data_IF_453082456627
#
_entry.id   IF_453082456627
#
_cell.length_a   1.000
_cell.length_b   1.000
_cell.length_c   1.000
_cell.angle_alpha   90.00
_cell.angle_beta   90.00
_cell.angle_gamma   90.00
#
_symmetry.space_group_name_H-M   'P 1'
#
loop_
_entity.id
_entity.type
_entity.pdbx_description
1 polymer ?
#
# COMPACT_ATOMS: atom_id res chain seq x y z
N UNK A 1 -15.98 3.75 -9.08
CA UNK A 1 -14.75 3.74 -9.00
C UNK A 1 -14.02 2.31 -8.17
N UNK A 2 -13.37 1.67 -8.90
CA UNK A 2 -12.92 0.24 -9.00
C UNK A 2 -12.76 0.19 -7.49
N UNK A 3 -13.23 -0.73 -6.69
CA UNK A 3 -13.12 -1.03 -5.30
C UNK A 3 -12.67 -2.88 -4.74
N UNK A 4 -13.05 -3.70 -6.08
CA UNK A 4 -12.96 -4.80 -5.53
C UNK A 4 -11.18 -5.45 -5.61
N UNK A 5 -10.89 -6.13 -4.58
CA UNK A 5 -9.30 -6.78 -4.54
C UNK A 5 -10.06 -8.17 -4.71
N UNK A 6 -9.65 -8.81 -5.97
CA UNK A 6 -9.45 -10.10 -5.96
C UNK A 6 -8.43 -11.21 -5.42
N UNK A 7 -8.61 -12.31 -5.02
CA UNK A 7 -7.56 -12.88 -4.76
C UNK A 7 -7.55 -14.73 -4.84
N UNK A 8 -7.11 -14.74 -6.29
CA UNK A 8 -6.98 -16.53 -6.89
C UNK A 8 -6.14 -17.16 -6.18
N UNK A 9 -6.46 -18.02 -4.95
CA UNK A 9 -6.30 -19.07 -4.52
C UNK A 9 -6.05 -19.77 -5.12
N UNK A 10 -7.05 -20.69 -5.43
CA UNK A 10 -7.10 -22.26 -6.34
C UNK A 10 -6.59 -22.33 -7.54
N UNK A 11 -6.16 -23.21 -8.18
CA UNK A 11 -6.40 -23.06 -9.67
C UNK A 11 -7.40 -22.58 -10.76
N UNK A 12 -7.12 -21.81 -11.58
CA UNK A 12 -8.22 -21.13 -12.09
C UNK A 12 -7.67 -20.98 -13.31
N UNK A 13 -8.86 -20.98 -14.56
CA UNK A 13 -8.74 -20.26 -15.74
C UNK A 13 -9.42 -18.88 -15.93
N UNK A 14 -8.90 -17.47 -16.22
CA UNK A 14 -8.83 -16.42 -16.39
C UNK A 14 -9.44 -16.03 -17.57
N UNK A 15 -10.45 -15.68 -18.10
CA UNK A 15 -10.68 -14.89 -19.10
C UNK A 15 -11.54 -13.90 -19.31
N UNK A 16 -11.52 -12.77 -20.46
CA UNK A 16 -12.24 -12.15 -20.45
C UNK A 16 -13.52 -12.15 -21.81
N UNK A 17 -14.81 -11.20 -21.36
CA UNK A 17 -15.54 -11.36 -22.20
C UNK A 17 -17.02 -10.44 -21.77
N UNK A 18 -17.50 -9.70 -22.23
CA UNK A 18 -18.39 -8.78 -22.42
C UNK A 18 -17.69 -7.80 -21.19
N UNK A 19 -16.59 -7.54 -21.05
CA UNK A 19 -16.13 -6.53 -20.22
C UNK A 19 -16.21 -7.16 -18.52
N UNK A 20 -16.69 -8.25 -18.84
CA UNK A 20 -16.82 -9.18 -17.64
C UNK A 20 -15.25 -9.96 -17.29
N UNK A 21 -14.48 -10.10 -16.08
CA UNK A 21 -13.49 -11.27 -15.87
C UNK A 21 -14.34 -12.23 -15.56
N UNK A 22 -14.20 -13.37 -16.04
CA UNK A 22 -14.27 -14.99 -15.68
C UNK A 22 -13.86 -15.31 -14.94
N UNK A 23 -14.09 -15.95 -13.86
CA UNK A 23 -12.66 -16.92 -12.79
C UNK A 23 -13.40 -18.28 -13.35
N UNK A 24 -12.97 -19.32 -13.63
CA UNK A 24 -13.48 -20.80 -14.40
C UNK A 24 -12.26 -21.26 -12.91
N UNK A 25 -13.35 -22.02 -11.90
CA UNK A 25 -12.73 -23.14 -11.47
C UNK A 25 -13.70 -24.19 -10.93
N UNK A 26 -14.16 -24.75 -9.96
CA UNK A 26 -15.70 -25.93 -10.57
C UNK A 26 -16.70 -24.84 -10.73
N UNK A 27 -16.65 -23.67 -10.32
CA UNK A 27 -17.79 -22.66 -10.92
C UNK A 27 -17.25 -21.41 -11.37
N UNK A 28 -17.92 -21.30 -12.39
CA UNK A 28 -17.55 -20.06 -13.10
C UNK A 28 -18.17 -18.70 -12.18
N UNK A 29 -17.24 -17.48 -11.93
CA UNK A 29 -17.76 -16.43 -11.51
C UNK A 29 -17.70 -15.20 -12.23
N UNK A 30 -18.08 -14.48 -12.28
CA UNK A 30 -17.64 -13.17 -13.22
C UNK A 30 -18.17 -12.09 -12.33
N UNK A 31 -16.60 -11.19 -12.93
CA UNK A 31 -16.78 -9.79 -12.17
C UNK A 31 -16.51 -8.79 -12.79
N UNK A 32 -17.07 -7.29 -13.24
CA UNK A 32 -17.10 -6.53 -14.16
C UNK A 32 -15.63 -6.33 -13.93
N UNK A 33 -15.00 -5.73 -14.52
CA UNK A 33 -13.46 -5.37 -14.98
C UNK A 33 -13.91 -4.07 -14.43
N UNK A 34 -13.92 -3.06 -14.32
CA UNK A 34 -14.32 -1.88 -14.11
C UNK A 34 -14.55 -1.68 -12.50
N UNK A 35 -14.95 -2.78 -11.42
CA UNK A 35 -15.15 -2.74 -10.38
C UNK A 35 -13.47 -3.30 -9.95
N UNK A 36 -12.84 -3.61 -10.80
CA UNK A 36 -11.47 -4.36 -9.93
C UNK A 36 -10.66 -3.51 -10.08
N UNK A 37 -9.92 -2.82 -8.61
CA UNK A 37 -8.25 -2.14 -8.44
C UNK A 37 -7.16 -3.08 -8.53
N UNK A 38 -7.14 -4.61 -7.89
CA UNK A 38 -5.96 -5.00 -7.85
C UNK A 38 -6.39 -6.46 -8.18
N UNK A 39 -5.73 -7.22 -8.55
CA UNK A 39 -5.72 -8.97 -8.21
C UNK A 39 -4.35 -9.42 -7.65
N UNK A 40 -4.82 -10.21 -7.08
CA UNK A 40 -3.76 -11.40 -6.46
C UNK A 40 -3.52 -12.65 -6.45
N UNK A 41 -2.46 -13.40 -7.69
CA UNK A 41 -2.75 -14.27 -8.43
C UNK A 41 -1.48 -15.15 -7.59
N UNK A 42 -2.55 -15.96 -6.62
CA UNK A 42 -1.51 -16.62 -5.37
C UNK A 42 -1.45 -17.90 -5.86
N UNK A 43 -2.35 -18.53 -6.68
CA UNK A 43 -2.23 -19.95 -7.23
C UNK A 43 -1.03 -20.24 -8.79
N UNK A 44 0.20 -20.64 -8.50
CA UNK A 44 0.79 -20.78 -9.75
C UNK A 44 -0.02 -21.77 -10.89
N UNK A 45 -0.82 -22.53 -10.21
CA UNK A 45 -1.35 -23.40 -11.66
C UNK A 45 -2.62 -22.57 -12.36
N UNK A 46 -2.89 -21.23 -11.84
CA UNK A 46 -3.75 -20.57 -12.99
C UNK A 46 -3.29 -20.14 -14.02
N UNK A 47 -4.04 -20.34 -15.13
CA UNK A 47 -4.14 -19.99 -16.54
C UNK A 47 -4.33 -18.31 -16.55
N UNK A 48 -4.42 -17.28 -17.60
CA UNK A 48 -4.84 -16.03 -17.97
C UNK A 48 -4.28 -15.54 -19.16
N UNK A 49 -5.74 -14.96 -19.89
CA UNK A 49 -5.11 -15.38 -21.52
C UNK A 49 -5.16 -13.86 -21.30
N UNK A 50 -4.33 -13.40 -22.62
CA UNK A 50 -3.64 -12.15 -22.96
C UNK A 50 -4.99 -11.30 -22.91
N UNK A 51 -5.92 -11.30 -23.48
CA UNK A 51 -7.13 -10.59 -23.48
C UNK A 51 -7.47 -10.13 -22.30
N UNK A 52 -7.88 -10.97 -21.51
CA UNK A 52 -8.09 -10.65 -19.95
C UNK A 52 -6.89 -9.83 -19.52
N UNK A 53 -5.60 -10.22 -19.53
CA UNK A 53 -4.47 -9.48 -19.44
C UNK A 53 -4.72 -7.97 -19.64
N UNK A 54 -4.74 -7.66 -20.88
CA UNK A 54 -5.11 -6.74 -21.76
C UNK A 54 -5.91 -5.71 -20.75
N UNK A 55 -7.56 -6.55 -20.79
CA UNK A 55 -8.30 -5.90 -20.50
C UNK A 55 -8.05 -5.19 -19.14
N UNK A 56 -7.59 -5.85 -17.83
CA UNK A 56 -6.90 -5.47 -17.05
C UNK A 56 -6.47 -4.65 -16.90
N UNK A 57 -5.46 -4.25 -17.73
CA UNK A 57 -4.48 -3.50 -17.81
C UNK A 57 -4.74 -1.70 -18.42
N UNK A 58 -6.19 -2.03 -19.20
CA UNK A 58 -6.61 -1.44 -19.86
C UNK A 58 -7.50 -0.43 -18.96
N UNK A 59 -8.14 -1.17 -17.48
CA UNK A 59 -9.04 -0.65 -16.84
C UNK A 59 -8.20 -0.38 -15.78
N UNK A 60 -6.72 -0.21 -15.68
CA UNK A 60 -6.17 0.38 -14.79
C UNK A 60 -5.66 -0.75 -13.32
N UNK A 61 -6.23 -1.68 -13.47
CA UNK A 61 -5.90 -2.60 -12.70
C UNK A 61 -4.05 -3.61 -12.63
N UNK A 62 -3.89 -3.74 -11.24
CA UNK A 62 -2.60 -3.92 -10.72
C UNK A 62 -2.66 -5.34 -10.29
N UNK A 63 -1.82 -6.12 -11.14
CA UNK A 63 -1.88 -7.75 -11.03
C UNK A 63 -0.37 -8.53 -10.48
N UNK A 64 -0.59 -8.92 -8.97
CA UNK A 64 0.23 -9.34 -8.44
C UNK A 64 0.55 -11.02 -8.86
N UNK A 65 1.70 -11.48 -8.51
CA UNK A 65 2.15 -12.36 -9.34
C UNK A 65 3.04 -12.92 -8.11
N UNK A 66 2.82 -13.94 -7.51
CA UNK A 66 3.59 -14.90 -6.28
C UNK A 66 4.38 -16.02 -6.87
N UNK A 67 5.48 -16.23 -6.33
CA UNK A 67 6.40 -16.62 -6.14
C UNK A 67 5.90 -18.34 -5.47
N UNK A 68 7.24 -19.16 -5.55
CA UNK A 68 6.64 -20.66 -4.49
C UNK A 68 6.26 -20.78 -3.14
N UNK A 69 6.69 -19.22 -2.00
CA UNK A 69 6.59 -18.87 -1.11
C UNK A 69 4.72 -18.16 -1.29
N UNK A 70 4.36 -18.42 -1.97
CA UNK A 70 2.71 -17.93 -2.35
C UNK A 70 3.67 -16.39 -2.05
N UNK A 71 4.39 -15.26 -1.84
CA UNK A 71 4.42 -14.28 -1.29
C UNK A 71 4.87 -13.17 -2.69
N UNK A 72 4.42 -12.39 -2.94
CA UNK A 72 4.09 -11.26 -4.20
C UNK A 72 5.90 -10.80 -4.92
N UNK A 73 5.66 -11.52 -5.62
CA UNK A 73 7.39 -11.31 -6.48
C UNK A 73 7.50 -10.57 -7.43
N UNK A 74 6.40 -10.48 -8.60
CA UNK A 74 6.10 -9.32 -9.50
C UNK A 74 4.46 -8.94 -9.32
N UNK A 75 5.04 -7.43 -10.49
CA UNK A 75 3.73 -7.28 -10.61
C UNK A 75 3.60 -6.89 -12.22
N UNK A 76 1.70 -6.67 -12.64
CA UNK A 76 1.88 -6.20 -14.07
C UNK A 76 1.03 -4.48 -13.76
N UNK A 77 1.93 -3.61 -14.18
CA UNK A 77 1.35 -2.25 -14.39
C UNK A 77 0.22 -1.88 -15.51
N UNK A 78 -0.61 -1.10 -15.29
CA UNK A 78 -1.01 -0.13 -16.20
C UNK A 78 0.24 0.57 -17.57
N UNK A 79 0.17 0.34 -18.84
CA UNK A 79 1.37 1.13 -19.95
C UNK A 79 0.46 2.08 -20.10
N UNK A 80 1.34 3.29 -20.58
CA UNK A 80 0.76 4.41 -21.21
C UNK A 80 -0.86 5.20 -20.72
N UNK A 81 -1.31 4.76 -19.86
CA UNK A 81 -3.01 5.47 -19.21
C UNK A 81 -2.99 6.84 -19.77
N UNK A 82 -2.07 7.38 -19.04
CA UNK A 82 -1.66 9.31 -18.98
C UNK A 82 -1.72 10.08 -20.11
N UNK A 83 -2.63 10.64 -20.46
CA UNK A 83 -2.30 11.74 -21.72
C UNK A 83 -1.14 12.64 -21.62
N UNK A 84 -1.15 13.06 -19.97
CA UNK A 84 -0.06 13.72 -19.97
C UNK A 84 1.46 13.98 -18.92
N UNK A 85 1.71 12.47 -19.77
CA UNK A 85 2.79 11.57 -19.10
C UNK A 85 4.12 12.09 -18.94
N UNK A 86 4.28 13.08 -20.15
CA UNK A 86 5.53 14.06 -20.81
C UNK A 86 5.64 15.25 -19.13
N UNK A 87 4.82 15.64 -19.39
CA UNK A 87 4.09 16.86 -18.88
C UNK A 87 4.36 16.88 -16.91
N UNK A 88 3.74 15.41 -16.51
CA UNK A 88 4.21 14.69 -15.03
C UNK A 88 5.51 14.85 -14.53
N UNK A 89 6.47 13.88 -15.79
CA UNK A 89 7.21 13.28 -15.77
C UNK A 89 8.55 14.63 -15.79
N UNK A 90 8.64 15.39 -16.75
CA UNK A 90 9.09 16.82 -16.71
C UNK A 90 9.19 17.78 -15.09
N UNK A 91 7.92 17.68 -14.63
CA UNK A 91 7.65 18.28 -12.98
C UNK A 91 7.96 17.16 -12.14
N UNK A 92 8.24 15.97 -12.21
CA UNK A 92 8.84 15.07 -11.19
C UNK A 92 10.28 15.33 -11.27
N UNK A 93 11.05 15.25 -12.61
CA UNK A 93 12.71 15.60 -12.81
C UNK A 93 12.99 17.47 -12.56
N UNK A 94 12.12 18.27 -12.82
CA UNK A 94 12.40 19.70 -12.37
C UNK A 94 11.66 19.77 -10.44
N UNK A 95 11.53 19.10 -9.64
CA UNK A 95 11.77 18.95 -8.56
C UNK A 95 12.88 19.58 -7.75
N UNK A 96 13.34 20.19 -7.53
CA UNK A 96 13.72 21.07 -6.70
C UNK A 96 14.29 20.10 -5.03
N UNK A 97 15.58 20.66 -4.61
CA UNK A 97 15.90 19.57 -3.59
C UNK A 97 15.40 20.17 -2.23
N UNK A 98 14.92 21.28 -1.90
CA UNK A 98 13.60 22.34 -0.99
C UNK A 98 12.25 21.77 -0.96
N UNK A 99 12.16 21.44 -2.32
CA UNK A 99 10.53 20.88 -2.36
C UNK A 99 10.40 19.80 -2.25
N UNK A 100 11.40 18.54 -2.73
CA UNK A 100 11.85 17.13 -1.87
C UNK A 100 11.72 17.15 -0.38
N UNK A 101 12.54 17.64 0.05
CA UNK A 101 12.76 17.60 1.59
C UNK A 101 11.47 18.16 2.77
N UNK A 102 10.65 19.18 1.89
CA UNK A 102 9.36 19.65 2.69
C UNK A 102 8.33 18.84 2.28
N UNK A 103 8.05 18.08 0.94
CA UNK A 103 7.38 16.80 0.96
C UNK A 103 7.58 15.57 1.88
N UNK A 104 8.69 15.25 2.10
CA UNK A 104 9.22 14.23 2.77
C UNK A 104 9.20 14.42 4.17
N UNK A 105 9.31 15.66 4.70
CA UNK A 105 8.82 16.11 6.19
C UNK A 105 7.52 15.88 6.20
N UNK A 106 6.36 16.10 5.30
CA UNK A 106 4.75 16.02 5.75
C UNK A 106 4.56 14.22 5.57
N UNK A 107 5.25 13.70 4.33
CA UNK A 107 5.08 11.90 4.77
C UNK A 107 5.72 11.02 6.15
N UNK A 108 7.38 11.82 6.52
CA UNK A 108 7.42 11.18 7.72
C UNK A 108 6.34 12.06 8.86
N UNK A 109 6.36 12.63 9.12
CA UNK A 109 5.51 13.49 10.17
C UNK A 109 4.08 12.40 10.06
N UNK A 110 3.45 12.27 9.41
CA UNK A 110 2.10 11.66 8.86
C UNK A 110 2.56 10.73 9.52
N UNK A 111 3.48 9.41 8.98
CA UNK A 111 3.74 8.52 9.06
C UNK A 111 3.70 7.84 10.59
N UNK A 112 4.82 9.39 11.45
CA UNK A 112 5.08 8.94 13.19
C UNK A 112 3.49 9.22 13.59
N UNK A 113 3.18 10.20 13.36
CA UNK A 113 1.24 10.38 13.63
C UNK A 113 0.64 9.03 13.53
N UNK A 114 0.66 8.23 12.72
CA UNK A 114 -0.31 7.32 12.29
C UNK A 114 0.06 5.98 13.31
N UNK A 115 1.99 5.52 13.61
CA UNK A 115 2.49 4.92 14.24
C UNK A 115 1.89 5.52 16.13
N UNK A 116 1.86 6.50 16.23
CA UNK A 116 1.41 7.17 17.24
C UNK A 116 -0.22 6.36 17.58
N UNK A 117 -0.86 7.22 16.78
CA UNK A 117 -2.46 6.84 16.91
C UNK A 117 -2.17 4.76 16.63
N UNK A 118 -1.50 4.04 15.98
CA UNK A 118 -1.80 3.06 16.00
C UNK A 118 -1.03 2.39 17.88
N UNK A 119 -0.52 2.72 18.13
CA UNK A 119 -0.13 2.54 19.60
C UNK A 119 -1.66 2.64 20.93
N UNK A 120 -2.10 4.22 20.11
CA UNK A 120 -3.22 4.40 21.13
C UNK A 120 -4.07 3.05 21.24
N UNK A 121 -4.85 2.72 20.11
CA UNK A 121 -5.73 2.00 19.82
C UNK A 121 -5.24 0.41 20.08
N UNK A 122 -4.27 0.47 20.20
CA UNK A 122 -3.86 -1.00 20.95
C UNK A 122 -3.31 -0.25 22.47
N UNK A 123 -4.32 0.53 23.04
CA UNK A 123 -4.33 0.82 24.43
C UNK A 123 -2.54 1.84 24.78
N UNK A 124 -1.89 1.37 23.96
CA UNK A 124 -0.51 2.16 24.35
C UNK A 124 -0.55 3.34 24.75
N UNK A 125 -1.06 4.03 25.24
CA UNK A 125 -1.56 5.38 25.69
C UNK A 125 -0.02 6.54 25.86
N UNK A 126 1.01 5.67 26.61
CA UNK A 126 1.80 6.65 26.90
C UNK A 126 3.41 6.66 25.83
N UNK A 127 3.29 5.41 25.33
CA UNK A 127 3.48 4.98 23.83
C UNK A 127 3.72 6.34 22.93
N UNK A 128 2.10 5.90 22.55
CA UNK A 128 1.85 7.08 21.98
C UNK A 128 1.81 8.74 22.03
N UNK A 129 1.74 8.98 23.03
CA UNK A 129 2.19 10.43 23.59
C UNK A 129 3.69 10.86 22.88
N UNK A 130 4.53 9.98 23.67
CA UNK A 130 5.98 9.89 23.15
C UNK A 130 6.16 10.00 21.42
N UNK A 131 5.79 9.37 20.78
CA UNK A 131 5.70 9.41 19.57
C UNK A 131 4.79 10.18 18.90
N UNK A 132 3.73 10.97 19.19
CA UNK A 132 2.86 12.39 18.66
C UNK A 132 4.04 13.49 18.95
N UNK A 133 4.67 13.35 20.39
CA UNK A 133 5.93 14.20 20.31
C UNK A 133 7.05 14.41 19.74
N UNK A 134 7.34 13.01 19.25
CA UNK A 134 8.39 12.87 18.37
C UNK A 134 7.85 13.51 16.68
N UNK A 135 6.53 12.98 16.22
CA UNK A 135 6.73 14.22 14.96
C UNK A 135 6.36 15.40 14.33
N UNK A 136 6.38 16.13 16.18
CA UNK A 136 6.61 17.37 15.68
C UNK A 136 7.95 17.86 15.72
N UNK A 137 9.06 17.34 16.00
CA UNK A 137 10.51 17.00 15.77
C UNK A 137 11.02 16.92 14.27
N UNK A 138 10.27 16.28 13.61
CA UNK A 138 10.68 16.15 12.09
C UNK A 138 10.93 17.54 11.55
N UNK A 139 11.91 17.43 11.04
CA UNK A 139 12.18 18.70 10.53
C UNK A 139 12.66 18.54 8.70
N UNK A 140 12.84 19.51 8.05
CA UNK A 140 12.89 19.58 6.09
C UNK A 140 13.96 18.70 5.78
N UNK A 141 13.33 17.38 5.35
CA UNK A 141 13.97 16.31 5.11
C UNK A 141 14.45 15.54 6.22
N UNK A 142 14.22 15.68 7.08
CA UNK A 142 14.49 14.56 8.24
C UNK A 142 15.60 14.38 8.37
N UNK A 143 16.60 15.48 8.74
CA UNK A 143 18.23 15.82 9.05
C UNK A 143 18.33 14.72 10.42
N UNK A 144 17.48 14.81 11.27
CA UNK A 144 18.12 14.20 11.96
C UNK A 144 17.11 12.55 12.45
N UNK A 145 17.17 11.95 11.44
CA UNK A 145 16.81 11.19 11.15
C UNK A 145 15.78 10.39 12.25
N UNK A 146 14.77 11.62 12.66
CA UNK A 146 13.63 10.86 13.39
C UNK A 146 12.68 9.99 12.89
N UNK A 147 12.39 9.54 11.75
CA UNK A 147 11.78 8.03 11.36
C UNK A 147 12.63 7.36 11.66
N UNK A 148 13.61 7.03 11.71
CA UNK A 148 14.44 5.58 11.73
C UNK A 148 14.46 5.53 13.71
N UNK A 149 14.49 6.88 13.84
CA UNK A 149 14.64 6.40 15.92
C UNK A 149 12.89 6.16 16.25
N UNK A 150 12.05 6.74 15.38
CA UNK A 150 10.87 6.47 15.86
C UNK A 150 10.40 5.01 15.80
N UNK A 151 10.58 4.74 14.83
CA UNK A 151 10.71 3.08 14.04
C UNK A 151 11.13 2.11 14.98
N UNK A 152 12.80 2.33 15.41
CA UNK A 152 13.10 2.00 16.47
C UNK A 152 11.96 1.60 17.71
N UNK A 153 11.70 2.55 18.23
CA UNK A 153 10.74 2.97 19.44
C UNK A 153 9.43 2.01 19.10
N UNK A 154 9.23 2.12 17.68
CA UNK A 154 7.46 2.09 17.85
C UNK A 154 7.55 0.29 17.70
N UNK A 155 8.25 -0.43 17.39
CA UNK A 155 8.09 -2.02 16.75
C UNK A 155 8.23 -2.87 18.16
N UNK A 156 9.24 -2.01 18.80
CA UNK A 156 9.00 -3.02 20.16
C UNK A 156 7.85 -2.50 21.45
N UNK A 157 7.37 -1.26 21.23
CA UNK A 157 6.60 -0.70 21.99
C UNK A 157 4.74 -1.73 21.51
N UNK A 158 5.02 -1.89 20.61
CA UNK A 158 3.53 -3.09 19.48
C UNK A 158 3.77 -4.05 19.95
N UNK A 159 5.14 -4.48 19.46
CA UNK A 159 4.50 -6.00 19.32
C UNK A 159 5.43 -6.38 21.00
N UNK A 160 5.98 -6.41 21.64
CA UNK A 160 6.83 -6.01 22.46
C UNK A 160 8.11 -6.18 22.30
N UNK A 161 8.70 -6.55 23.84
CA UNK A 161 10.12 -5.89 23.96
C UNK A 161 11.51 -7.38 23.61
N UNK A 162 12.19 -6.48 22.44
CA UNK A 162 13.04 -7.44 21.71
C UNK A 162 12.46 -7.92 20.31
N UNK A 163 10.83 -7.35 19.81
CA UNK A 163 10.64 -7.55 18.81
C UNK A 163 11.70 -6.48 17.56
N UNK A 164 12.15 -7.23 16.25
CA UNK A 164 12.41 -6.46 15.41
C UNK A 164 12.17 -6.36 14.10
N UNK A 165 12.03 -6.13 13.22
CA UNK A 165 11.55 -6.37 11.80
C UNK A 165 12.58 -7.10 11.23
N UNK A 166 13.25 -7.96 11.78
CA UNK A 166 14.29 -8.73 10.84
C UNK A 166 13.81 -9.90 12.05
N UNK A 167 13.15 -9.94 12.70
CA UNK A 167 12.53 -11.49 13.17
C UNK A 167 12.07 -12.44 11.81
N UNK A 168 12.69 -13.58 12.03
CA UNK A 168 11.74 -14.76 11.47
C UNK A 168 10.27 -15.21 12.11
N UNK A 169 9.29 -14.24 11.89
CA UNK A 169 8.32 -15.06 13.11
C UNK A 169 7.03 -14.27 11.69
N UNK A 170 5.75 -15.19 12.10
CA UNK A 170 4.72 -14.83 10.84
C UNK A 170 4.17 -13.62 10.98
N UNK A 171 4.18 -12.87 12.13
CA UNK A 171 3.90 -10.76 12.05
C UNK A 171 4.69 -9.95 11.27
N UNK A 172 6.53 -10.77 11.19
CA UNK A 172 6.83 -10.00 9.93
C UNK A 172 6.82 -10.14 8.67
N UNK A 173 6.03 -11.74 8.69
CA UNK A 173 6.09 -12.34 7.36
C UNK A 173 4.10 -11.91 6.79
N UNK A 174 3.47 -11.57 7.58
CA UNK A 174 1.90 -10.98 7.77
C UNK A 174 2.41 -9.48 7.28
N UNK A 175 3.45 -8.48 8.14
CA UNK A 175 3.18 -7.18 7.46
C UNK A 175 3.99 -7.36 6.19
N UNK A 176 5.28 -7.74 5.45
CA UNK A 176 5.83 -7.64 4.57
C UNK A 176 4.73 -8.13 3.22
N UNK A 177 4.20 -8.90 3.73
CA UNK A 177 2.87 -8.93 2.64
C UNK A 177 2.48 -8.32 1.99
N UNK A 178 1.34 -7.59 3.58
CA UNK A 178 1.19 -6.46 3.69
C UNK A 178 1.73 -5.15 2.98
N UNK A 179 2.62 -4.69 3.15
CA UNK A 179 3.22 -3.81 2.26
C UNK A 179 3.93 -4.20 0.97
N UNK A 180 4.08 -4.81 0.70
CA UNK A 180 4.06 -5.57 -0.71
C UNK A 180 3.00 -5.09 -1.58
N UNK A 181 1.54 -5.44 -1.11
CA UNK A 181 0.17 -5.39 -1.61
C UNK A 181 0.09 -3.27 -1.65
N UNK A 182 0.28 -2.63 -0.37
CA UNK A 182 0.17 -1.36 -0.41
C UNK A 182 1.53 -0.42 -0.79
N UNK A 183 2.55 -1.23 -1.50
CA UNK A 183 3.45 -0.48 -2.55
C UNK A 183 2.96 -0.97 -3.87
N UNK A 184 2.56 -2.19 -4.61
CA UNK A 184 1.95 -2.31 -5.53
C UNK A 184 0.61 -1.64 -6.11
N UNK A 185 -0.11 -1.16 -5.05
CA UNK A 185 -0.86 -0.31 -5.04
C UNK A 185 -0.82 1.14 -5.44
N UNK A 186 0.23 1.47 -4.47
CA UNK A 186 0.59 2.78 -4.95
C UNK A 186 1.32 2.97 -5.87
N UNK A 187 1.95 1.81 -6.40
CA UNK A 187 2.77 2.09 -7.53
C UNK A 187 1.41 1.94 -9.15
N UNK A 188 0.72 1.28 -8.76
CA UNK A 188 -0.40 1.44 -9.98
C UNK A 188 -0.96 3.19 -9.92
N UNK A 189 -0.99 3.42 -8.41
CA UNK A 189 -1.61 4.92 -8.41
C UNK A 189 -0.69 6.16 -9.57
N UNK A 190 0.71 5.88 -9.13
CA UNK A 190 1.72 6.69 -9.94
C UNK A 190 1.50 6.60 -11.16
N UNK A 191 1.16 5.21 -11.62
CA UNK A 191 1.35 5.04 -12.88
C UNK A 191 0.12 5.28 -13.71
N UNK A 192 -0.88 4.95 -13.32
CA UNK A 192 -1.96 5.44 -13.66
C UNK A 192 -2.15 7.37 -13.84
N UNK A 193 -1.73 7.92 -12.96
CA UNK A 193 -1.86 9.19 -12.94
C UNK A 193 -0.29 10.00 -13.61
N UNK A 194 0.47 8.93 -14.29
CA UNK A 194 1.57 9.61 -15.10
C UNK A 194 2.92 9.70 -14.59
N UNK A 195 2.92 9.09 -13.02
CA UNK A 195 4.15 9.56 -12.58
C UNK A 195 4.98 8.37 -12.46
N UNK A 196 6.32 8.20 -12.87
CA UNK A 196 7.55 7.55 -12.52
C UNK A 196 7.75 6.68 -10.97
N UNK A 197 7.52 5.51 -11.10
CA UNK A 197 7.48 5.32 -9.39
C UNK A 197 8.97 4.94 -9.01
N UNK A 198 10.11 5.21 -9.82
CA UNK A 198 11.09 5.25 -9.09
C UNK A 198 11.99 6.52 -9.12
N UNK A 199 11.03 7.82 -9.26
CA UNK A 199 12.10 8.94 -9.08
C UNK A 199 11.54 9.43 -8.07
N UNK A 200 11.66 9.41 -6.85
CA UNK A 200 11.86 9.50 -5.42
C UNK A 200 11.76 10.90 -4.59
N UNK A 201 11.25 10.93 -3.90
CA UNK A 201 11.00 12.71 -2.58
C UNK A 201 12.50 12.31 -2.26
N UNK A 202 12.63 10.96 -1.12
CA UNK A 202 13.99 10.70 -0.35
C UNK A 202 14.35 9.27 -0.65
N UNK A 203 13.50 8.57 -0.75
CA UNK A 203 14.67 7.07 -1.33
C UNK A 203 14.83 7.35 -2.89
N UNK A 204 15.78 7.40 -3.13
CA UNK A 204 17.23 6.84 -3.97
C UNK A 204 18.28 6.09 -4.79
N UNK A 205 18.22 4.81 -4.80
CA UNK A 205 18.62 3.82 -4.92
C UNK A 205 18.55 3.68 -6.22
N UNK A 206 19.30 3.10 -7.12
CA UNK A 206 19.58 3.08 -8.69
C UNK A 206 18.82 1.35 -8.73
N UNK A 207 18.98 0.72 -7.83
CA UNK A 207 18.32 -0.66 -7.77
C UNK A 207 16.84 -0.73 -7.29
N UNK A 208 16.10 0.44 -6.90
CA UNK A 208 15.18 0.18 -6.54
C UNK A 208 13.84 0.96 -7.58
N UNK A 209 12.96 0.18 -8.56
CA UNK A 209 12.10 0.63 -9.11
C UNK A 209 11.34 1.29 -8.60
N UNK A 210 10.63 1.61 -7.22
CA UNK A 210 9.77 1.99 -6.51
C UNK A 210 9.88 2.84 -5.41
N UNK A 211 11.27 3.88 -5.55
CA UNK A 211 11.23 5.05 -4.77
C UNK A 211 10.34 5.69 -3.77
N UNK A 212 10.14 6.14 -5.39
CA UNK A 212 8.30 6.89 -4.89
C UNK A 212 7.22 6.60 -4.41
N UNK A 213 7.16 5.34 -4.99
CA UNK A 213 6.04 4.40 -4.42
C UNK A 213 6.22 4.26 -2.40
N UNK A 214 7.69 4.06 -2.11
CA UNK A 214 7.75 3.22 -0.94
C UNK A 214 7.40 4.81 -0.26
N UNK A 215 8.30 5.78 -0.92
CA UNK A 215 7.86 6.55 0.30
C UNK A 215 6.83 7.83 0.51
N UNK A 216 5.71 7.35 -0.22
CA UNK A 216 4.54 7.78 -0.83
C UNK A 216 3.74 6.71 0.47
N UNK A 217 4.23 5.52 0.47
CA UNK A 217 3.29 4.69 1.05
C UNK A 217 3.31 4.74 2.87
N UNK A 218 4.48 5.35 3.36
CA UNK A 218 4.94 5.28 4.70
C UNK A 218 4.14 5.53 5.78
N UNK A 219 3.27 6.45 5.58
CA UNK A 219 1.78 7.10 5.79
C UNK A 219 0.49 5.72 6.49
N UNK A 220 0.46 4.92 5.49
CA UNK A 220 -0.14 3.84 5.20
C UNK A 220 0.39 2.48 5.90
N UNK A 221 1.76 2.29 6.27
CA UNK A 221 2.53 1.62 6.94
C UNK A 221 1.58 0.87 8.33
N UNK A 222 1.15 1.78 9.40
CA UNK A 222 0.51 1.64 10.15
C UNK A 222 -0.84 1.01 10.07
N UNK A 223 -1.50 1.41 9.08
CA UNK A 223 -2.96 0.23 8.97
C UNK A 223 -2.74 -1.54 8.95
N UNK A 224 -1.70 -1.58 7.96
CA UNK A 224 -1.22 -3.04 8.16
C UNK A 224 -0.89 -3.25 9.73
N UNK A 225 0.22 -2.65 10.55
CA UNK A 225 0.11 -2.75 11.84
C UNK A 225 -0.69 -3.15 12.93
N UNK A 226 -1.86 -1.97 13.05
CA UNK A 226 -2.90 -1.86 13.35
C UNK A 226 -3.55 -3.62 13.42
N UNK A 227 -3.67 -3.98 12.19
CA UNK A 227 -4.18 -5.12 11.70
C UNK A 227 -3.46 -6.39 12.51
N UNK A 228 -2.56 -6.51 12.41
CA UNK A 228 -1.16 -7.18 12.61
C UNK A 228 -1.22 -7.82 13.68
N UNK A 229 -1.06 -6.59 14.65
CA UNK A 229 -0.78 -6.74 16.47
C UNK A 229 -2.43 -7.05 16.78
N UNK A 230 -3.35 -6.53 16.51
CA UNK A 230 -4.95 -7.07 16.92
C UNK A 230 -5.49 -8.45 16.53
N UNK A 231 -4.66 -9.23 15.31
CA UNK A 231 -5.22 -10.07 14.57
C UNK A 231 -4.46 -11.12 14.49
N UNK A 232 -3.11 -11.18 14.51
CA UNK A 232 -2.11 -11.77 14.35
C UNK A 232 -1.20 -12.42 15.03
N UNK A 233 -1.08 -13.93 15.82
CA UNK A 233 -0.90 -14.70 16.57
C UNK A 233 1.14 -14.38 16.28
N UNK A 234 1.76 -14.65 17.41
CA UNK A 234 3.60 -14.99 16.77
C UNK A 234 3.49 -15.83 15.79
N UNK A 235 3.12 -17.06 16.58
CA UNK A 235 3.25 -18.82 16.26
C UNK A 235 1.85 -18.63 15.08
N UNK A 236 1.20 -17.78 14.87
CA UNK A 236 0.12 -18.55 13.58
C UNK A 236 1.11 -18.86 12.41
N UNK A 237 -0.08 -19.35 11.40
CA UNK A 237 0.38 -19.43 10.16
C UNK A 237 -0.22 -18.28 9.07
N UNK A 238 0.73 -18.26 7.80
CA UNK A 238 0.43 -16.99 6.98
C UNK A 238 -0.64 -17.61 5.73
N UNK A 239 -1.63 -18.06 6.60
CA UNK A 239 -2.42 -19.06 5.93
C UNK A 239 -3.06 -18.15 4.41
N UNK A 240 -4.18 -18.77 3.47
CA UNK A 240 -4.66 -18.08 2.51
C UNK A 240 -5.71 -17.56 2.86
N UNK A 241 -6.34 -17.77 4.08
CA UNK A 241 -8.15 -16.68 4.79
C UNK A 241 -6.70 -15.37 5.13
N UNK A 242 -5.51 -15.75 5.78
CA UNK A 242 -4.92 -14.31 6.48
C UNK A 242 -4.40 -13.36 5.06
N UNK A 243 -3.55 -14.12 4.43
CA UNK A 243 -3.71 -13.12 3.10
C UNK A 243 -4.75 -12.40 2.19
N UNK A 244 -5.57 -12.91 2.85
CA UNK A 244 -6.65 -12.35 2.14
C UNK A 244 -7.53 -11.14 2.43
N UNK A 245 -7.55 -11.15 3.94
CA UNK A 245 -7.54 -9.97 4.77
C UNK A 245 -5.97 -9.40 4.73
N UNK A 246 -5.20 -9.74 4.44
CA UNK A 246 -3.92 -8.32 4.32
C UNK A 246 -4.35 -7.68 3.22
N UNK A 247 -4.89 -8.44 1.93
CA UNK A 247 -5.15 -7.63 0.55
C UNK A 247 -6.69 -6.55 0.41
N UNK A 248 -7.24 -7.20 1.76
CA UNK A 248 -8.54 -6.54 1.86
C UNK A 248 -8.35 -5.46 2.95
N UNK A 249 -6.96 -5.42 3.22
CA UNK A 249 -7.00 -3.69 3.97
C UNK A 249 -6.92 -2.38 3.10
N UNK A 250 -6.59 -2.27 1.63
CA UNK A 250 -6.95 -1.92 0.76
C UNK A 250 -8.32 -1.27 0.85
N UNK A 251 -9.28 -2.09 1.38
CA UNK A 251 -10.82 -1.66 1.57
C UNK A 251 -10.87 -0.88 3.37
N UNK A 252 -9.86 -0.78 4.03
CA UNK A 252 -9.89 -0.51 5.26
C UNK A 252 -10.42 0.73 5.43
N UNK A 253 -10.97 1.08 5.96
CA UNK A 253 -11.00 2.99 6.11
C UNK A 253 -10.32 3.47 6.82
N UNK A 254 -10.18 4.37 6.38
CA UNK A 254 -8.83 5.36 6.77
C UNK A 254 -9.39 7.13 6.98
N UNK A 255 -8.81 7.99 7.32
CA UNK A 255 -9.69 9.54 7.39
C UNK A 255 -8.13 9.81 6.64
N UNK A 256 -9.04 10.46 5.34
CA UNK A 256 -7.75 11.69 4.86
C UNK A 256 -9.14 12.84 3.88
N UNK A 257 -8.14 14.25 4.10
CA UNK A 257 -8.89 15.06 3.52
C UNK A 257 -10.07 15.65 4.92
N UNK A 258 -10.14 15.20 5.62
CA UNK A 258 -11.39 15.00 6.63
C UNK A 258 -12.56 14.58 6.41
N UNK A 259 -12.16 13.54 5.46
CA UNK A 259 -13.36 13.01 5.35
C UNK A 259 -12.88 10.99 5.35
N UNK A 260 -14.06 10.15 5.98
CA UNK A 260 -13.78 8.75 5.53
C UNK A 260 -13.17 8.18 3.91
N UNK A 261 -12.33 7.57 3.78
CA UNK A 261 -12.36 6.92 2.69
C UNK A 261 -11.55 5.56 2.92
N UNK A 262 -11.75 4.81 1.99
CA UNK A 262 -10.53 3.36 1.90
C UNK A 262 -9.21 4.02 1.66
N UNK A 263 -8.30 2.60 1.91
CA UNK A 263 -6.76 3.29 1.85
C UNK A 263 -6.38 3.15 0.64
N UNK A 264 -7.03 2.55 -0.34
CA UNK A 264 -6.90 2.78 -1.59
C UNK A 264 -7.35 4.08 -2.67
N UNK A 265 -8.84 4.32 -2.07
CA UNK A 265 -8.85 5.75 -2.84
C UNK A 265 -8.05 6.80 -1.54
N UNK A 266 -8.25 6.89 -0.76
CA UNK A 266 -6.96 8.04 -0.44
C UNK A 266 -5.32 7.26 -0.22
N UNK A 267 -4.99 6.38 -1.26
CA UNK A 267 -3.56 6.62 -2.06
C UNK A 267 -4.42 7.38 -3.34
N UNK A 268 -5.50 6.80 -3.71
CA UNK A 268 -5.07 7.87 -5.13
C UNK A 268 -5.49 9.31 -4.94
N UNK A 269 -6.03 9.63 -3.93
CA UNK A 269 -6.38 11.02 -3.86
C UNK A 269 -5.07 11.69 -3.25
N UNK A 270 -3.97 10.59 -2.29
CA UNK A 270 -2.38 11.93 -2.64
C UNK A 270 -1.83 11.72 -3.52
N UNK A 271 -2.00 10.83 -4.45
CA UNK A 271 -1.55 10.88 -6.28
C UNK A 271 -1.63 12.02 -6.89
N UNK A 272 -3.06 12.35 -6.79
CA UNK A 272 -3.50 13.01 -7.85
C UNK A 272 -3.38 14.61 -7.21
N UNK A 273 -2.95 14.90 -5.63
CA UNK A 273 -2.84 15.67 -5.00
C UNK A 273 -1.23 16.24 -5.07
N UNK A 274 -0.37 15.03 -5.72
CA UNK A 274 1.15 15.67 -5.42
C UNK A 274 1.65 16.68 -6.39
N UNK A 275 1.33 17.05 -7.49
CA UNK A 275 1.66 18.32 -8.01
C UNK A 275 1.29 18.96 -7.40
N UNK A 276 0.34 19.46 -6.19
CA UNK A 276 -0.13 20.53 -4.88
C UNK A 276 1.23 20.66 -4.16
N UNK A 277 1.69 19.49 -4.19
CA UNK A 277 3.36 19.43 -3.09
C UNK A 277 2.54 19.45 -1.25
N UNK A 278 1.30 20.08 -1.24
CA UNK A 278 0.55 19.98 -0.69
C UNK A 278 -0.47 18.74 -0.26
N UNK A 279 0.49 17.57 0.58
CA UNK A 279 -0.25 16.01 0.81
C UNK A 279 -1.51 16.09 1.14
N UNK A 280 -2.30 15.06 0.68
CA UNK A 280 -3.66 14.60 0.93
C UNK A 280 -2.96 13.43 1.98
N UNK A 281 -2.43 13.20 2.99
CA UNK A 281 -1.50 12.10 3.90
C UNK A 281 -2.74 11.78 4.80
N UNK A 282 -2.86 10.63 4.81
CA UNK A 282 -4.21 9.67 5.65
C UNK A 282 -3.70 9.58 7.23
N UNK A 283 -5.21 9.73 8.02
CA UNK A 283 -4.87 9.75 9.57
C UNK A 283 -5.43 8.06 9.96
N UNK A 284 -4.73 7.16 10.29
CA UNK A 284 -5.21 5.61 11.07
C UNK A 284 -6.05 5.86 11.79
N UNK A 285 -7.64 5.30 11.49
CA UNK A 285 -8.44 4.88 12.31
C UNK A 285 -8.69 4.08 12.63
N UNK A 286 -9.57 3.47 14.11
CA UNK A 286 -9.55 2.00 14.70
C UNK A 286 -9.95 1.49 13.29
N UNK A 287 -9.73 -0.16 13.16
CA UNK A 287 -9.81 -1.00 11.89
C UNK A 287 -11.31 -1.39 11.69
N UNK A 288 -11.93 -0.75 10.55
CA UNK A 288 -12.84 -1.18 9.98
C UNK A 288 -13.48 -1.23 8.72
N UNK A 289 -13.93 -2.56 7.90
CA UNK A 289 -13.96 -2.65 6.99
C UNK A 289 -14.48 -1.44 6.49
N UNK A 290 -14.25 -0.96 5.27
CA UNK A 290 -15.07 0.25 4.37
C UNK A 290 -16.91 -0.48 3.77
N UNK A 291 -17.66 -0.16 4.46
CA UNK A 291 -19.30 -0.86 4.00
C UNK A 291 -19.26 -0.06 2.11
N UNK A 292 -19.00 -0.80 0.92
CA UNK A 292 -19.87 -0.54 -0.10
C UNK A 292 -21.17 -1.13 0.11
N UNK A 293 -22.22 0.08 -0.10
CA UNK A 293 -23.20 -0.30 -0.24
C UNK A 293 -23.82 -0.70 -1.32
#
# INVERSE_FOLDING_TARGET
MSYRCLMIVNPARIRCKNEQLLIETEEVRSVPIEDISAIVLESRQSTITTAAMAALAQNGVVTFWCDETHLPCGISLPFAQHSRQLGVLRWQMGLTLPAKKRMWQQVVTAKIQNQAECLALCGKTQEAAFLFGRAKAVTSGDKDNVEASAAAYYFPALFGEGYTRRNEDTRNAALNYAYAILRGYMARCLTVYGFQPCLGLHHDSELNQFNLADDLMEPFRPVADLYVAANVAEDAALTPILKGKLVNLLNADILSGGQHHSVAYAMERLVQGLRGQALLLPKLLEYKQHSYE
#
